data_IF_674401219683
#
_entry.id   IF_674401219683
#
_cell.length_a   1.000
_cell.length_b   1.000
_cell.length_c   1.000
_cell.angle_alpha   90.00
_cell.angle_beta   90.00
_cell.angle_gamma   90.00
#
_symmetry.space_group_name_H-M   'P 1'
#
loop_
_entity.id
_entity.type
_entity.pdbx_description
1 polymer ?
#
# COMPACT_ATOMS: atom_id res chain seq x y z
N UNK A 1 21.18 -0.48 10.26
CA UNK A 1 21.56 0.58 9.15
C UNK A 1 21.17 -0.39 7.53
N UNK A 2 19.67 -0.30 7.38
CA UNK A 2 19.47 -1.17 5.72
C UNK A 2 19.59 0.33 4.94
N UNK A 3 20.19 -0.15 4.29
CA UNK A 3 20.69 0.87 2.97
C UNK A 3 18.95 1.17 2.10
N UNK A 4 18.81 2.32 1.76
CA UNK A 4 17.88 2.88 1.42
C UNK A 4 18.55 2.90 -0.24
N UNK A 5 17.45 1.89 -0.95
CA UNK A 5 17.36 2.01 -2.41
C UNK A 5 16.29 3.06 -2.89
N UNK A 6 17.36 3.75 -4.03
CA UNK A 6 16.86 4.70 -4.79
C UNK A 6 15.55 4.45 -5.30
N UNK A 7 15.47 3.26 -5.35
CA UNK A 7 14.36 2.45 -6.02
C UNK A 7 13.56 1.26 -4.94
N UNK A 8 12.39 2.50 -5.10
CA UNK A 8 11.42 1.53 -3.71
C UNK A 8 11.18 0.26 -3.55
N UNK A 9 11.27 -0.25 -2.04
CA UNK A 9 11.36 -1.80 -2.17
C UNK A 9 9.90 -2.50 -2.34
N UNK A 10 8.75 -1.59 -2.45
CA UNK A 10 7.45 -2.09 -2.52
C UNK A 10 6.96 -1.25 -4.05
N UNK A 11 6.48 -1.61 -4.79
CA UNK A 11 5.92 -1.27 -6.26
C UNK A 11 4.12 -1.68 -5.97
N UNK A 12 3.27 -0.61 -5.99
CA UNK A 12 1.96 -0.16 -6.13
C UNK A 12 1.20 0.39 -6.97
N UNK A 13 -0.19 0.50 -7.23
CA UNK A 13 -0.67 1.34 -7.74
C UNK A 13 -1.14 2.58 -6.80
N UNK A 14 -1.31 3.99 -7.16
CA UNK A 14 -1.93 5.04 -6.22
C UNK A 14 -2.49 6.02 -6.72
N UNK A 15 -3.39 6.71 -6.41
CA UNK A 15 -4.16 7.74 -6.62
C UNK A 15 -3.10 9.07 -6.15
N UNK A 16 -2.94 10.28 -6.92
CA UNK A 16 -2.42 11.38 -6.82
C UNK A 16 -3.36 12.59 -6.31
N UNK A 17 -4.76 12.56 -6.38
CA UNK A 17 -5.64 13.28 -6.40
C UNK A 17 -7.14 12.76 -6.63
N UNK A 18 -8.11 14.15 -5.67
CA UNK A 18 -9.26 13.26 -5.97
C UNK A 18 -10.10 12.45 -7.40
N UNK A 19 -9.17 13.01 -8.54
CA UNK A 19 -9.68 11.97 -9.51
C UNK A 19 -9.61 10.70 -9.30
N UNK A 20 -8.88 10.29 -8.25
CA UNK A 20 -8.70 8.81 -8.36
C UNK A 20 -7.87 8.22 -9.16
N UNK A 21 -7.75 8.34 -10.14
CA UNK A 21 -7.01 7.93 -11.18
C UNK A 21 -5.84 7.40 -10.57
N UNK A 22 -5.45 5.98 -10.81
CA UNK A 22 -3.98 5.38 -10.68
C UNK A 22 -3.45 5.05 -11.51
N UNK A 23 -1.91 4.96 -10.93
CA UNK A 23 -0.61 5.17 -11.05
C UNK A 23 -0.22 4.69 -10.82
N UNK A 24 1.54 4.17 -11.57
CA UNK A 24 2.12 2.92 -10.93
C UNK A 24 2.97 4.08 -9.39
N UNK A 25 3.60 3.65 -9.00
CA UNK A 25 4.05 4.07 -7.71
C UNK A 25 4.85 3.08 -6.68
N UNK A 26 6.12 3.61 -6.63
CA UNK A 26 7.02 2.82 -5.82
C UNK A 26 7.44 3.69 -4.38
N UNK A 27 7.36 2.63 -3.59
CA UNK A 27 7.94 3.22 -2.04
C UNK A 27 8.32 2.24 -1.08
N UNK A 28 8.66 2.88 -0.26
CA UNK A 28 9.52 1.51 0.95
C UNK A 28 8.73 1.75 2.05
N UNK A 29 8.57 0.10 2.11
CA UNK A 29 7.84 -0.20 3.87
C UNK A 29 9.44 -0.10 4.67
N UNK A 30 8.98 0.05 5.76
CA UNK A 30 9.80 0.02 7.26
C UNK A 30 9.86 -1.35 7.16
N UNK A 31 11.07 -1.61 8.23
CA UNK A 31 11.99 -3.34 8.58
C UNK A 31 11.21 -3.70 9.47
N UNK A 32 10.50 -4.95 9.44
CA UNK A 32 9.80 -5.38 10.07
C UNK A 32 10.35 -5.72 11.60
N UNK A 33 9.52 -5.19 12.54
CA UNK A 33 9.40 -4.75 14.07
C UNK A 33 8.78 -6.38 14.68
N UNK A 34 9.24 -6.46 16.21
CA UNK A 34 9.10 -7.58 17.12
C UNK A 34 7.36 -8.32 17.06
N UNK A 35 6.53 -7.17 16.60
CA UNK A 35 5.12 -7.43 16.64
C UNK A 35 4.43 -7.82 14.40
N UNK A 36 5.10 -7.10 14.31
CA UNK A 36 4.84 -7.22 12.87
C UNK A 36 4.57 -8.77 11.67
N UNK A 37 4.28 -9.15 10.79
CA UNK A 37 4.00 -10.02 9.54
C UNK A 37 4.04 -9.02 8.17
N UNK A 38 4.94 -9.40 8.13
CA UNK A 38 5.40 -9.03 6.73
C UNK A 38 4.26 -10.23 5.33
N UNK A 39 3.88 -9.92 4.35
CA UNK A 39 3.02 -10.82 3.45
C UNK A 39 3.80 -10.05 1.85
N UNK A 40 4.09 -11.24 1.13
CA UNK A 40 3.92 -11.06 0.12
C UNK A 40 2.39 -11.06 -0.79
N UNK A 41 1.86 -10.25 -1.00
CA UNK A 41 0.22 -9.95 -1.63
C UNK A 41 0.24 -10.34 -3.00
N UNK A 42 -0.42 -11.87 -2.92
CA UNK A 42 -1.10 -12.18 -4.10
C UNK A 42 -1.78 -11.89 -4.76
N UNK A 43 -2.95 -11.47 -4.30
CA UNK A 43 -4.01 -11.47 -4.31
C UNK A 43 -4.56 -9.80 -3.76
N UNK A 44 -5.29 -8.81 -4.01
CA UNK A 44 -6.35 -8.28 -3.54
C UNK A 44 -7.70 -7.80 -3.86
N UNK A 45 -8.90 -7.72 -3.27
CA UNK A 45 -10.00 -7.74 -4.30
C UNK A 45 -10.03 -6.22 -4.15
N UNK A 46 -11.38 -5.72 -4.50
CA UNK A 46 -11.70 -4.41 -4.91
C UNK A 46 -13.15 -4.15 -4.30
N UNK A 47 -13.10 -3.10 -3.65
CA UNK A 47 -14.75 -2.50 -3.43
C UNK A 47 -14.80 -1.25 -3.41
N UNK A 48 -16.34 -1.07 -3.09
CA UNK A 48 -16.20 0.55 -2.81
C UNK A 48 -15.52 1.18 -2.02
N UNK A 49 -15.39 0.80 -0.73
CA UNK A 49 -14.46 1.86 -0.06
C UNK A 49 -13.36 2.15 -0.83
N UNK A 50 -12.71 1.46 -1.64
CA UNK A 50 -11.49 2.19 -2.54
C UNK A 50 -11.65 3.15 -3.55
N UNK A 51 -12.76 3.23 -4.08
CA UNK A 51 -13.45 4.51 -4.71
C UNK A 51 -13.81 5.24 -3.91
N UNK A 52 -14.10 5.59 -2.86
CA UNK A 52 -14.83 6.70 -1.58
C UNK A 52 -13.06 6.84 -1.30
N UNK A 53 -12.41 6.62 -0.74
CA UNK A 53 -11.08 6.77 -0.20
C UNK A 53 -9.45 7.61 -1.57
N UNK A 54 -10.07 6.93 -2.76
CA UNK A 54 -9.61 7.57 -3.52
C UNK A 54 -9.54 8.83 -4.38
N UNK A 55 -11.16 9.00 -4.03
CA UNK A 55 -11.86 10.29 -4.82
C UNK A 55 -12.08 11.08 -3.50
N UNK A 56 -11.72 10.77 -2.59
CA UNK A 56 -11.57 11.48 -1.21
C UNK A 56 -13.22 12.13 -0.90
N UNK A 57 -13.92 11.15 -1.06
CA UNK A 57 -15.41 11.10 -0.43
C UNK A 57 -15.64 11.95 0.68
N UNK A 58 -15.02 11.77 1.57
CA UNK A 58 -14.85 12.09 3.32
C UNK A 58 -13.97 12.93 3.11
N UNK A 59 -13.35 13.82 2.44
CA UNK A 59 -12.30 15.41 2.50
C UNK A 59 -11.42 15.07 3.27
N UNK A 60 -10.64 13.61 3.63
CA UNK A 60 -9.76 13.72 4.74
C UNK A 60 -8.70 12.40 3.99
N UNK A 61 -8.51 12.27 2.95
CA UNK A 61 -7.86 11.46 2.10
C UNK A 61 -6.55 11.84 1.96
N UNK A 62 -5.40 11.35 2.73
CA UNK A 62 -3.93 12.19 2.62
C UNK A 62 -3.08 11.19 0.95
N UNK A 63 -3.01 11.94 0.36
CA UNK A 63 -2.27 11.26 -0.93
C UNK A 63 -0.59 11.47 -1.04
N UNK A 64 0.03 10.47 -1.54
CA UNK A 64 -0.53 9.20 -2.55
C UNK A 64 -1.23 8.27 -1.69
N UNK A 65 -2.49 7.71 -2.31
CA UNK A 65 -3.16 6.70 -1.67
C UNK A 65 -2.86 5.31 -2.04
N UNK A 66 -2.78 4.66 -1.71
CA UNK A 66 -2.93 3.44 -2.27
C UNK A 66 -3.63 2.72 -1.44
N UNK A 67 -4.90 2.22 -2.70
CA UNK A 67 -6.18 1.48 -2.32
C UNK A 67 -5.69 -0.63 -1.68
N UNK A 68 -6.87 -0.78 -1.15
CA UNK A 68 -6.59 -2.39 -1.33
C UNK A 68 -7.19 -3.01 0.31
N UNK A 69 -7.70 -3.40 0.83
CA UNK A 69 -7.70 -3.62 1.98
C UNK A 69 -8.42 -5.14 2.13
N UNK A 70 -8.52 -5.66 0.98
CA UNK A 70 -9.27 -7.34 0.75
C UNK A 70 -7.87 -8.09 0.58
N UNK A 71 -6.94 -8.42 1.23
CA UNK A 71 -5.82 -8.75 1.01
C UNK A 71 -5.90 -10.37 1.28
N UNK A 72 -5.23 -11.19 0.42
CA UNK A 72 -4.73 -12.49 0.57
C UNK A 72 -3.20 -13.03 0.17
N UNK A 73 -2.37 -13.19 1.17
CA UNK A 73 -0.51 -13.77 0.33
C UNK A 73 0.02 -14.70 1.73
N UNK A 74 0.88 -14.64 1.02
CA UNK A 74 2.20 -15.35 1.98
C UNK A 74 2.95 -14.82 3.04
N UNK A 75 2.94 -15.48 4.19
CA UNK A 75 3.97 -14.71 4.77
C UNK A 75 5.38 -14.80 4.74
N UNK A 76 6.07 -13.89 4.50
CA UNK A 76 7.54 -13.90 4.06
C UNK A 76 8.53 -13.57 5.30
N UNK A 77 8.19 -12.74 6.02
CA UNK A 77 8.91 -12.87 7.42
C UNK A 77 7.40 -12.56 8.98
N UNK A 78 8.20 -12.72 9.82
CA UNK A 78 7.63 -12.66 11.65
C UNK A 78 8.51 -11.88 12.43
N UNK A 79 8.01 -10.60 13.05
CA UNK A 79 8.87 -10.27 13.77
C UNK A 79 9.48 -11.32 14.50
N UNK A 80 10.95 -10.81 15.70
CA UNK A 80 11.48 -11.60 16.58
C UNK A 80 11.00 -11.63 17.75
#
# INVERSE_FOLDING_TARGET
MAAESENGNCDAWAARDPSGVLSPYSFNRRAVQSSDVALKIIYCGVCYADVVWTRNMHHDSKYPVVPGHEIAGVVTQVGA
#
